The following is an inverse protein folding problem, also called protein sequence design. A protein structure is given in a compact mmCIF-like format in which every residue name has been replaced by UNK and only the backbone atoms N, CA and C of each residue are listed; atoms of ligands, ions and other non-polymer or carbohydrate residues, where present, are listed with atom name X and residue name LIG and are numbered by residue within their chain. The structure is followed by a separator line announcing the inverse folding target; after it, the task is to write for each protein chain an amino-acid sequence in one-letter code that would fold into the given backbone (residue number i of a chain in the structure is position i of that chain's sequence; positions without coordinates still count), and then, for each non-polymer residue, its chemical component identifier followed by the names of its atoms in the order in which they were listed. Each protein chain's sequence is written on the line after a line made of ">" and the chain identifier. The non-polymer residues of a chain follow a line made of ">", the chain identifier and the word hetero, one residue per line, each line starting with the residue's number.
data_IF_627572602974
#
_entry.id   IF_627572602974
#
_cell.length_a   1.000
_cell.length_b   1.000
_cell.length_c   1.000
_cell.angle_alpha   90.00
_cell.angle_beta   90.00
_cell.angle_gamma   90.00
#
_symmetry.space_group_name_H-M   'P 1'
#
loop_
_entity.id
_entity.type
_entity.pdbx_description
1 polymer ?
#
# COMPACT_ATOMS: atom_id res chain seq x y z
N UNK A 1 2.24 -45.68 -43.10
CA UNK A 1 2.96 -45.58 -41.49
C UNK A 1 2.83 -44.07 -41.23
N UNK A 2 1.72 -43.49 -40.61
CA UNK A 2 1.38 -42.27 -40.27
C UNK A 2 1.85 -42.06 -38.74
N UNK A 3 2.81 -40.73 -39.08
CA UNK A 3 3.95 -40.49 -37.82
C UNK A 3 2.82 -39.92 -36.35
N UNK A 4 2.74 -40.95 -35.71
CA UNK A 4 1.75 -40.39 -34.23
C UNK A 4 2.40 -38.92 -33.81
N UNK A 5 1.53 -37.92 -33.93
CA UNK A 5 1.89 -36.67 -33.10
C UNK A 5 1.90 -36.91 -31.42
N UNK A 6 2.63 -37.20 -31.11
CA UNK A 6 2.93 -36.83 -29.24
C UNK A 6 2.26 -35.75 -28.70
N UNK A 7 1.31 -35.64 -28.23
CA UNK A 7 0.26 -34.33 -27.36
C UNK A 7 1.71 -34.34 -25.83
N UNK A 8 2.35 -33.57 -26.19
CA UNK A 8 2.66 -33.58 -24.67
C UNK A 8 1.91 -32.80 -23.63
N UNK A 9 1.82 -33.73 -22.33
CA UNK A 9 0.54 -33.02 -21.39
C UNK A 9 0.64 -31.63 -21.11
N UNK A 10 0.03 -30.91 -20.90
CA UNK A 10 0.05 -29.66 -20.00
C UNK A 10 0.28 -29.30 -18.41
N UNK A 11 0.83 -30.50 -17.89
CA UNK A 11 1.24 -30.65 -16.95
C UNK A 11 2.59 -30.83 -16.45
N UNK A 12 2.97 -31.05 -17.71
CA UNK A 12 5.02 -30.79 -17.60
C UNK A 12 5.62 -29.96 -17.68
N UNK A 13 4.94 -29.41 -19.18
CA UNK A 13 5.50 -27.28 -19.56
C UNK A 13 4.68 -26.90 -18.10
N UNK A 14 3.65 -27.36 -17.19
CA UNK A 14 3.97 -26.60 -16.06
C UNK A 14 4.52 -26.72 -14.79
N UNK A 15 4.61 -27.95 -14.99
CA UNK A 15 5.99 -28.18 -14.18
C UNK A 15 7.43 -27.86 -14.19
N UNK A 16 7.83 -27.41 -15.38
CA UNK A 16 9.09 -26.91 -16.40
C UNK A 16 8.78 -25.37 -16.19
N UNK A 17 7.74 -24.26 -15.98
CA UNK A 17 7.48 -23.24 -15.58
C UNK A 17 7.61 -23.21 -14.02
N UNK A 18 7.24 -23.58 -13.16
CA UNK A 18 7.28 -23.53 -12.39
C UNK A 18 8.99 -24.28 -11.45
N UNK A 19 9.57 -24.90 -11.86
CA UNK A 19 11.15 -24.92 -11.63
C UNK A 19 11.96 -23.68 -11.87
N UNK A 20 11.42 -22.65 -12.68
CA UNK A 20 12.30 -21.72 -13.19
C UNK A 20 11.27 -20.36 -12.25
N UNK A 21 10.00 -20.38 -11.27
CA UNK A 21 9.90 -19.23 -10.90
C UNK A 21 10.43 -19.71 -9.53
N UNK A 22 11.30 -19.25 -9.07
CA UNK A 22 12.32 -19.07 -7.92
C UNK A 22 10.60 -18.25 -6.44
N UNK A 23 9.95 -19.33 -6.23
CA UNK A 23 9.07 -19.21 -5.04
C UNK A 23 9.54 -18.53 -4.13
N UNK A 24 10.96 -19.46 -3.74
CA UNK A 24 11.64 -18.55 -2.27
C UNK A 24 11.46 -17.06 -2.11
N UNK A 25 11.71 -16.09 -2.92
CA UNK A 25 11.85 -14.72 -2.96
C UNK A 25 10.48 -14.17 -3.19
N UNK A 26 9.48 -15.14 -3.47
CA UNK A 26 7.84 -14.62 -3.59
C UNK A 26 7.31 -14.82 -2.13
N UNK A 27 7.63 -16.15 -1.18
CA UNK A 27 7.53 -16.18 0.14
C UNK A 27 7.93 -15.26 0.82
N UNK A 28 9.37 -15.36 1.03
CA UNK A 28 9.91 -14.17 1.85
C UNK A 28 9.31 -12.64 1.43
N UNK A 29 9.14 -12.09 0.66
CA UNK A 29 8.36 -10.86 0.00
C UNK A 29 6.90 -10.81 1.02
N UNK A 30 6.19 -11.88 0.39
CA UNK A 30 4.94 -11.92 1.33
C UNK A 30 4.65 -11.66 2.77
N UNK A 31 5.67 -12.87 2.94
CA UNK A 31 5.59 -12.76 4.79
C UNK A 31 6.85 -11.52 5.40
N UNK A 32 7.46 -10.49 4.65
CA UNK A 32 8.13 -9.99 5.21
C UNK A 32 7.13 -8.80 4.81
N UNK A 33 6.22 -8.34 3.82
CA UNK A 33 5.15 -7.41 4.08
C UNK A 33 3.95 -7.57 4.73
N UNK A 34 3.40 -9.08 4.97
CA UNK A 34 2.84 -8.82 6.30
C UNK A 34 3.15 -8.69 7.62
N UNK A 35 4.10 -9.33 8.10
CA UNK A 35 5.25 -9.08 8.92
C UNK A 35 5.21 -7.54 9.61
N UNK A 36 5.71 -7.01 8.74
CA UNK A 36 5.82 -5.34 8.63
C UNK A 36 4.30 -4.81 8.81
N UNK A 37 3.39 -5.23 7.79
CA UNK A 37 1.98 -4.64 8.12
C UNK A 37 1.28 -4.78 9.74
N UNK A 38 1.43 -6.09 10.07
CA UNK A 38 0.98 -6.40 11.33
C UNK A 38 1.90 -5.78 12.66
N UNK A 39 2.95 -5.42 12.43
CA UNK A 39 4.19 -4.98 13.51
C UNK A 39 3.68 -3.70 13.53
N UNK A 40 3.23 -2.38 12.52
CA UNK A 40 3.51 -1.80 12.20
C UNK A 40 1.61 -1.02 11.98
N UNK A 41 0.76 -1.52 11.91
CA UNK A 41 -0.59 -1.93 11.98
C UNK A 41 -0.92 -0.20 13.06
N UNK A 42 -0.45 -0.56 14.51
CA UNK A 42 -0.70 0.64 14.97
C UNK A 42 -0.87 2.12 14.75
N UNK A 43 0.09 2.12 14.01
CA UNK A 43 0.86 3.51 13.54
C UNK A 43 -0.15 3.78 12.34
N UNK A 44 -0.58 2.50 11.99
CA UNK A 44 -1.35 3.11 10.24
C UNK A 44 -2.64 3.05 10.95
N UNK A 45 -3.37 2.85 11.71
CA UNK A 45 -4.46 3.13 12.73
C UNK A 45 -4.52 4.65 12.88
N UNK A 46 -3.01 4.74 13.90
CA UNK A 46 -3.51 6.27 14.41
C UNK A 46 -3.25 7.64 13.46
N UNK A 47 -2.40 6.92 12.27
CA UNK A 47 -2.23 8.04 11.25
C UNK A 47 -3.42 8.48 10.39
N UNK A 48 -4.43 7.38 10.40
CA UNK A 48 -5.61 7.41 10.10
C UNK A 48 -6.93 8.50 10.69
N UNK A 49 -7.03 8.00 12.23
CA UNK A 49 -7.39 8.55 12.89
C UNK A 49 -7.36 10.31 13.09
N UNK A 50 -5.63 9.98 13.03
CA UNK A 50 -5.17 11.87 13.35
C UNK A 50 -5.87 12.51 11.78
N UNK A 51 -5.71 12.37 10.87
CA UNK A 51 -5.79 12.88 9.22
C UNK A 51 -7.42 13.14 9.35
N UNK A 52 -8.43 12.50 10.07
CA UNK A 52 -9.70 12.86 10.05
C UNK A 52 -10.06 13.85 11.65
N UNK A 53 -9.69 13.89 12.39
CA UNK A 53 -9.64 14.46 13.60
C UNK A 53 -9.43 15.88 13.26
N UNK A 54 -10.62 16.41 12.55
CA UNK A 54 -10.46 17.92 12.45
C UNK A 54 -11.14 18.75 13.46
N UNK A 55 -11.46 18.52 14.69
CA UNK A 55 -11.58 19.29 15.79
C UNK A 55 -13.17 19.58 16.12
N UNK A 56 -14.17 18.89 14.67
CA UNK A 56 -15.75 19.35 14.62
C UNK A 56 -16.38 18.21 15.22
N UNK A 57 -15.51 17.03 15.05
CA UNK A 57 -16.82 15.80 15.80
C UNK A 57 -16.30 15.27 16.93
N UNK A 58 -17.33 14.83 17.66
CA UNK A 58 -17.16 13.70 18.90
C UNK A 58 -16.29 12.80 18.55
N UNK A 59 -15.01 12.74 17.94
CA UNK A 59 -13.97 11.83 18.01
C UNK A 59 -13.43 12.17 19.04
N UNK A 60 -12.56 11.24 19.90
CA UNK A 60 -11.85 11.35 20.49
C UNK A 60 -10.34 12.34 19.91
N UNK A 61 -10.21 13.57 20.43
CA UNK A 61 -8.90 14.34 20.10
C UNK A 61 -7.40 13.94 20.69
N UNK A 62 -6.50 13.85 20.35
CA UNK A 62 -5.53 13.34 20.93
C UNK A 62 -4.48 14.61 20.92
N UNK A 63 -3.32 14.25 21.66
CA UNK A 63 -2.67 15.80 21.85
C UNK A 63 -0.92 15.07 21.29
N UNK A 64 -1.18 13.81 21.08
CA UNK A 64 0.32 13.27 20.62
C UNK A 64 -0.19 11.97 20.13
N UNK A 65 1.61 11.33 19.97
CA UNK A 65 1.37 9.94 18.98
C UNK A 65 0.97 8.40 20.85
N UNK A 66 1.79 9.22 21.83
CA UNK A 66 1.85 8.27 22.98
C UNK A 66 0.63 8.45 23.53
N UNK A 67 0.16 9.70 23.87
CA UNK A 67 -1.77 9.92 24.49
C UNK A 67 -2.13 9.38 23.30
N UNK A 68 -2.36 9.20 22.00
CA UNK A 68 -3.08 8.21 21.12
C UNK A 68 -3.11 6.69 21.14
N UNK A 69 -1.73 5.94 21.30
CA UNK A 69 -1.82 5.00 21.63
C UNK A 69 -2.13 4.60 23.09
N UNK A 70 -2.08 5.47 23.88
CA UNK A 70 -2.48 4.60 25.70
C UNK A 70 -4.24 5.26 25.53
N UNK A 71 -4.85 6.08 25.31
CA UNK A 71 -6.24 6.23 24.93
C UNK A 71 -7.02 5.31 24.30
N UNK A 72 -6.31 4.92 23.46
CA UNK A 72 -6.79 3.45 22.41
C UNK A 72 -6.78 2.26 23.32
N UNK A 73 -5.47 2.10 23.66
CA UNK A 73 -5.69 0.77 24.41
C UNK A 73 -6.24 0.85 25.63
N UNK A 74 -6.81 1.96 26.35
CA UNK A 74 -7.60 2.04 27.76
C UNK A 74 -9.03 1.66 26.83
N UNK A 75 -9.34 2.45 26.05
CA UNK A 75 -11.00 2.67 25.56
C UNK A 75 -11.34 1.41 24.81
N UNK A 76 -10.61 0.95 24.33
CA UNK A 76 -10.72 -0.09 22.92
C UNK A 76 -9.77 -1.85 23.48
N UNK A 77 -8.99 -1.32 23.98
CA UNK A 77 -8.46 -2.65 24.39
C UNK A 77 -7.12 -2.66 23.03
N UNK A 78 -6.35 -4.18 23.52
CA UNK A 78 -5.41 -4.80 22.05
C UNK A 78 -6.36 -4.90 20.87
N UNK A 79 -7.12 -5.30 20.65
CA UNK A 79 -8.31 -5.24 19.79
C UNK A 79 -8.87 -3.99 18.79
N UNK A 80 -8.42 -2.94 19.98
CA UNK A 80 -8.94 -1.64 19.34
C UNK A 80 -7.79 -1.36 17.97
N UNK A 81 -6.72 -1.50 18.44
CA UNK A 81 -5.46 -1.46 17.68
C UNK A 81 -4.71 -2.22 16.60
N UNK A 82 -5.82 -3.13 15.94
CA UNK A 82 -5.77 -3.64 15.10
C UNK A 82 -6.70 -4.12 14.12
N UNK A 83 -8.19 -2.29 14.17
CA UNK A 83 -8.94 -2.64 13.48
C UNK A 83 -8.67 -2.30 11.99
N UNK A 84 -9.35 -2.77 11.20
CA UNK A 84 -8.84 -2.63 9.55
C UNK A 84 -7.64 -3.28 9.15
N UNK A 85 -6.99 -3.98 10.28
CA UNK A 85 -5.75 -5.18 9.78
C UNK A 85 -6.01 -5.82 8.47
N UNK A 86 -7.53 -6.84 8.65
CA UNK A 86 -7.64 -7.73 7.19
C UNK A 86 -8.05 -6.68 5.84
N UNK A 87 -8.91 -5.90 5.85
CA UNK A 87 -8.87 -5.84 4.65
C UNK A 87 -7.71 -4.76 4.46
N UNK A 88 -6.41 -4.21 5.35
CA UNK A 88 -5.13 -3.57 5.22
C UNK A 88 -4.03 -4.51 4.54
N UNK A 89 -4.06 -5.78 4.43
CA UNK A 89 -3.20 -7.08 3.85
C UNK A 89 -4.26 -7.35 2.73
N UNK A 90 -5.50 -7.48 3.09
CA UNK A 90 -6.35 -7.73 1.37
C UNK A 90 -5.89 -7.31 0.77
N UNK A 91 -6.20 -5.69 0.62
CA UNK A 91 -6.17 -4.61 0.16
C UNK A 91 -5.29 -4.03 -0.74
N UNK A 92 -3.74 -4.67 0.21
CA UNK A 92 -2.44 -4.23 -0.21
C UNK A 92 -1.96 -5.37 -1.15
N UNK A 93 -2.18 -6.77 -0.68
CA UNK A 93 -2.04 -7.66 -1.55
C UNK A 93 -3.02 -7.55 -2.70
N UNK A 94 -4.05 -7.49 -3.09
CA UNK A 94 -4.77 -7.24 -4.15
C UNK A 94 -4.40 -6.03 -5.52
N UNK A 95 -4.41 -5.61 -4.59
CA UNK A 95 -4.05 -3.87 -5.56
C UNK A 95 -1.99 -4.17 -6.03
N UNK A 96 -1.42 -5.14 -5.38
CA UNK A 96 -0.20 -5.04 -6.33
C UNK A 96 -0.28 -6.50 -7.55
N UNK A 97 -1.56 -7.38 -6.95
CA UNK A 97 -1.58 -7.91 -8.37
C UNK A 97 -2.67 -7.26 -9.08
N UNK A 98 -3.31 -6.72 -9.07
CA UNK A 98 -3.90 -6.24 -10.27
C UNK A 98 -3.25 -4.99 -11.19
N UNK A 99 -2.07 -4.48 -9.93
CA UNK A 99 -1.44 -3.49 -10.75
C UNK A 99 -0.62 -4.31 -11.52
N UNK A 100 -0.12 -5.17 -11.29
CA UNK A 100 1.02 -6.21 -12.12
C UNK A 100 0.53 -6.99 -13.46
N UNK A 101 -1.10 -7.39 -13.18
CA UNK A 101 -2.03 -7.45 -14.03
C UNK A 101 -2.05 -6.12 -15.05
N UNK A 102 -2.91 -5.37 -14.81
CA UNK A 102 -2.87 -4.26 -15.79
C UNK A 102 -1.89 -3.54 -16.72
N UNK A 103 -0.67 -3.68 -15.61
CA UNK A 103 0.50 -2.41 -16.20
C UNK A 103 1.06 -4.02 -17.11
N UNK A 104 1.12 -5.53 -17.41
CA UNK A 104 2.06 -6.35 -17.69
C UNK A 104 0.73 -6.48 -19.14
N UNK A 105 -0.93 -6.34 -18.95
CA UNK A 105 -1.49 -6.25 -20.02
C UNK A 105 -1.51 -4.87 -20.76
N UNK A 106 -1.46 -4.09 -20.56
CA UNK A 106 -1.30 -2.84 -21.13
C UNK A 106 0.21 -2.43 -21.93
N UNK A 107 0.78 -2.90 -21.15
CA UNK A 107 2.35 -2.75 -21.72
C UNK A 107 2.26 -4.05 -23.45
N UNK A 108 1.97 -4.93 -22.85
CA UNK A 108 2.37 -6.21 -23.70
C UNK A 108 1.00 -5.79 -25.19
N UNK A 109 -0.21 -5.26 -24.88
CA UNK A 109 -0.98 -4.60 -26.16
C UNK A 109 0.02 -2.89 -26.68
N UNK A 110 0.53 -2.78 -26.05
CA UNK A 110 1.31 -1.58 -26.72
C UNK A 110 2.76 -1.71 -26.82
N UNK A 111 3.15 -2.68 -26.62
CA UNK A 111 4.17 -3.54 -27.37
C UNK A 111 3.79 -4.80 -28.91
N UNK A 112 2.41 -4.78 -29.04
CA UNK A 112 2.11 -5.29 -30.23
C UNK A 112 2.36 -6.83 -29.91
N UNK A 113 2.52 -7.77 -28.70
CA UNK A 113 2.77 -8.99 -28.10
C UNK A 113 4.47 -8.97 -28.30
N UNK A 114 5.47 -7.99 -29.27
CA UNK A 114 6.59 -8.17 -29.08
C UNK A 114 7.44 -7.23 -27.64
N UNK A 115 7.60 -8.61 -26.91
CA UNK A 115 8.82 -7.76 -25.65
C UNK A 115 10.03 -7.06 -26.20
N UNK A 116 10.63 -7.03 -27.34
CA UNK A 116 11.44 -6.95 -27.41
C UNK A 116 11.67 -5.69 -28.28
N UNK A 117 10.51 -4.98 -27.89
CA UNK A 117 10.32 -3.04 -28.56
C UNK A 117 10.82 -2.62 -26.97
N UNK A 118 11.98 -1.54 -27.16
CA UNK A 118 12.56 -0.48 -26.00
C UNK A 118 10.95 0.62 -26.17
N UNK A 119 10.36 0.84 -24.90
CA UNK A 119 9.48 1.75 -24.46
C UNK A 119 10.98 2.81 -23.84
N UNK A 120 10.26 4.34 -24.25
CA UNK A 120 10.86 5.04 -23.50
C UNK A 120 10.29 5.45 -21.78
N UNK A 121 11.38 6.10 -21.35
CA UNK A 121 10.86 6.71 -19.71
C UNK A 121 9.09 7.10 -19.89
N UNK A 122 9.05 7.97 -20.57
CA UNK A 122 7.62 8.30 -20.45
C UNK A 122 6.65 7.72 -20.75
N UNK A 123 6.96 6.56 -21.73
CA UNK A 123 5.50 5.81 -22.25
C UNK A 123 5.85 4.84 -20.75
N UNK A 124 6.66 4.38 -19.97
CA UNK A 124 6.49 3.69 -19.14
C UNK A 124 5.96 3.89 -17.72
N UNK A 125 5.69 5.46 -17.66
CA UNK A 125 5.55 6.23 -16.38
C UNK A 125 3.77 5.96 -16.89
N UNK A 126 3.42 6.32 -17.73
CA UNK A 126 1.92 6.36 -18.88
C UNK A 126 1.06 5.01 -18.70
N UNK A 127 1.61 4.06 -18.60
CA UNK A 127 1.60 2.72 -19.07
C UNK A 127 1.42 2.72 -17.37
N UNK A 128 2.21 2.82 -16.29
CA UNK A 128 1.87 2.86 -14.66
C UNK A 128 1.10 3.27 -14.42
N UNK A 129 0.84 4.95 -15.11
CA UNK A 129 -0.07 5.08 -14.83
C UNK A 129 -1.85 5.05 -15.01
N UNK A 130 -1.57 4.72 -16.42
CA UNK A 130 -3.27 3.98 -16.60
C UNK A 130 -3.34 2.36 -15.94
N UNK A 131 -2.44 1.54 -15.16
CA UNK A 131 -2.84 0.79 -14.44
C UNK A 131 -2.98 0.93 -12.57
N UNK A 132 -2.00 2.33 -12.53
CA UNK A 132 -2.31 2.21 -11.63
C UNK A 132 -3.86 3.25 -10.84
N UNK A 133 -4.39 3.96 -12.24
CA UNK A 133 -5.95 3.75 -12.24
C UNK A 133 -6.89 3.03 -12.05
N UNK A 134 -6.64 1.52 -12.89
CA UNK A 134 -7.57 0.62 -13.21
C UNK A 134 -7.59 -0.45 -11.65
N UNK A 135 -6.24 -0.30 -10.99
CA UNK A 135 -6.08 -1.18 -9.94
C UNK A 135 -6.77 -0.16 -8.78
N UNK A 136 -6.78 0.96 -8.96
CA UNK A 136 -8.00 1.95 -7.62
C UNK A 136 -9.37 1.83 -8.39
N UNK A 137 -9.92 1.67 -9.41
CA UNK A 137 -11.18 1.29 -9.82
C UNK A 137 -11.38 0.21 -8.50
N UNK A 138 -10.48 -1.03 -8.83
CA UNK A 138 -10.95 -2.69 -8.22
C UNK A 138 -10.55 -2.66 -6.95
N UNK A 139 -9.76 -1.69 -6.23
CA UNK A 139 -9.53 -1.57 -5.02
C UNK A 139 -10.03 -0.57 -4.08
N UNK A 140 -10.70 0.19 -4.74
CA UNK A 140 -10.91 1.59 -3.64
C UNK A 140 -12.90 0.93 -2.80
N UNK A 141 -13.17 0.19 -2.80
CA UNK A 141 -14.56 -0.68 -1.92
C UNK A 141 -13.14 -1.13 -0.88
N UNK A 142 -12.11 -1.64 -1.03
CA UNK A 142 -11.32 -2.29 0.19
C UNK A 142 -10.74 -1.31 1.19
N UNK A 143 -10.48 -0.01 -0.05
CA UNK A 143 -9.26 0.91 1.05
C UNK A 143 -10.37 1.65 1.39
N UNK A 144 -12.18 2.03 1.50
CA UNK A 144 -12.98 2.93 1.98
C UNK A 144 -13.19 1.85 3.63
N UNK A 145 -13.98 0.77 3.10
CA UNK A 145 -13.55 -0.38 4.14
C UNK A 145 -12.40 -0.17 5.26
N UNK A 146 -11.33 -0.06 4.99
CA UNK A 146 -9.84 -0.14 5.86
C UNK A 146 -10.52 1.42 6.99
N UNK A 147 -10.37 2.62 6.00
CA UNK A 147 -10.44 3.50 6.79
C UNK A 147 -11.55 3.30 7.51
N UNK A 148 -12.74 2.81 6.92
CA UNK A 148 -14.08 2.94 8.19
C UNK A 148 -13.71 2.35 9.58
N UNK A 149 -13.36 0.60 9.15
CA UNK A 149 -12.91 -0.31 10.54
C UNK A 149 -12.04 0.64 11.45
N UNK A 150 -11.02 1.62 10.69
CA UNK A 150 -9.94 2.15 11.85
C UNK A 150 -10.54 3.44 12.30
N UNK A 151 -11.78 3.59 11.70
CA UNK A 151 -12.53 4.92 12.50
C UNK A 151 -13.62 4.53 13.27
N UNK A 152 -14.00 3.45 13.91
CA UNK A 152 -14.83 2.78 14.03
C UNK A 152 -14.43 2.74 16.08
N UNK A 153 -14.99 3.89 16.41
CA UNK A 153 -14.75 3.99 17.94
C UNK A 153 -15.95 3.41 18.31
N UNK A 154 -15.26 2.74 19.98
CA UNK A 154 -16.26 1.66 21.09
C UNK A 154 -17.05 2.96 21.29
N UNK A 155 -16.83 4.09 21.44
CA UNK A 155 -17.84 4.88 22.34
C UNK A 155 -18.21 5.82 21.45
N UNK A 156 -18.55 5.88 20.55
CA UNK A 156 -19.39 6.82 19.80
C UNK A 156 -20.78 6.30 19.62
N UNK A 157 -22.17 7.08 19.99
CA UNK A 157 -23.17 6.65 19.96
C UNK A 157 -23.56 6.35 18.37
N UNK A 158 -23.97 4.70 18.47
CA UNK A 158 -24.72 4.25 17.02
C UNK A 158 -25.35 4.77 16.75
N UNK A 159 -25.49 5.74 15.66
CA UNK A 159 -26.29 6.79 14.69
C UNK A 159 -26.71 5.19 13.71
N UNK A 160 -27.60 4.69 14.29
CA UNK A 160 -28.18 3.70 13.46
C UNK A 160 -26.95 1.93 12.51
N UNK A 161 -27.02 1.42 13.92
CA UNK A 161 -26.25 0.05 13.27
C UNK A 161 -24.68 0.20 12.95
N UNK A 162 -24.04 1.13 14.14
CA UNK A 162 -22.80 1.67 13.31
C UNK A 162 -21.38 0.67 13.91
N UNK A 163 -22.10 -0.63 13.98
CA UNK A 163 -20.43 -1.50 14.51
C UNK A 163 -20.19 -2.73 12.89
N UNK A 164 -19.07 -2.46 12.64
CA UNK A 164 -19.06 -3.21 11.81
C UNK A 164 -18.20 -4.83 12.30
N UNK A 165 -19.02 -6.23 11.95
CA UNK A 165 -18.17 -6.99 13.16
C UNK A 165 -16.99 -7.34 12.27
N UNK A 166 -16.51 -7.08 10.74
CA UNK A 166 -15.48 -6.92 9.85
C UNK A 166 -15.37 -6.44 8.34
N UNK A 167 -14.90 -7.20 7.72
CA UNK A 167 -14.66 -6.37 6.35
C UNK A 167 -15.59 -6.61 5.15
N UNK A 168 -16.31 -7.77 5.60
CA UNK A 168 -17.69 -8.75 4.39
C UNK A 168 -18.78 -8.05 5.11
N UNK A 169 -18.73 -7.95 6.29
CA UNK A 169 -19.78 -7.14 6.65
C UNK A 169 -20.52 -5.41 6.65
N UNK A 170 -18.58 -4.94 6.62
CA UNK A 170 -18.34 -3.49 6.20
C UNK A 170 -18.95 -2.95 5.07
N UNK A 171 -18.44 -3.80 3.95
CA UNK A 171 -18.53 -3.62 2.56
C UNK A 171 -20.05 -4.03 2.02
N UNK A 172 -21.06 -5.26 2.67
CA UNK A 172 -22.47 -5.49 2.65
C UNK A 172 -23.02 -3.95 3.37
N UNK A 173 -22.69 -3.53 4.39
CA UNK A 173 -23.59 -2.44 5.10
C UNK A 173 -23.46 -1.11 4.00
N UNK A 174 -22.35 -0.94 3.88
CA UNK A 174 -22.06 -0.13 2.87
C UNK A 174 -22.76 0.43 1.91
N UNK A 175 -22.84 -0.63 1.12
CA UNK A 175 -22.93 -1.31 -0.26
C UNK A 175 -24.95 -0.67 -0.27
N UNK A 176 -25.42 -0.91 1.56
CA UNK A 176 -26.73 -1.31 1.26
C UNK A 176 -27.01 0.07 1.94
N UNK A 177 -26.19 0.72 3.07
CA UNK A 177 -26.60 2.11 3.12
C UNK A 177 -26.46 3.09 2.04
N UNK A 178 -25.19 3.06 1.36
CA UNK A 178 -24.83 4.20 0.75
C UNK A 178 -24.63 3.90 -0.71
N UNK A 179 -25.09 2.58 -1.00
CA UNK A 179 -25.25 2.32 -2.29
C UNK A 179 -22.99 2.54 -3.15
N UNK A 180 -23.17 1.94 -4.38
CA UNK A 180 -21.86 2.07 -4.80
C UNK A 180 -21.24 3.14 -4.82
N UNK A 181 -21.98 4.66 -4.77
CA UNK A 181 -21.61 5.89 -4.60
C UNK A 181 -20.86 5.57 -3.00
N UNK A 182 -21.18 5.43 -1.98
CA UNK A 182 -20.11 4.98 -0.83
C UNK A 182 -18.88 4.02 -0.82
N UNK A 183 -19.13 3.35 -1.72
CA UNK A 183 -18.15 2.30 -1.84
C UNK A 183 -16.67 2.98 -2.31
N UNK A 184 -16.73 4.42 -3.56
CA UNK A 184 -16.20 4.95 -4.30
C UNK A 184 -15.95 6.41 -3.79
N UNK A 185 -16.43 6.90 -2.40
CA UNK A 185 -15.62 7.85 -1.68
C UNK A 185 -14.02 7.84 -2.01
N UNK A 186 -13.74 9.07 -2.30
CA UNK A 186 -12.37 9.40 -2.35
C UNK A 186 -11.43 9.19 -3.34
N UNK A 187 -12.12 8.64 -4.19
CA UNK A 187 -11.64 8.35 -5.73
C UNK A 187 -11.18 9.09 -6.39
N UNK A 188 -11.49 10.40 -6.75
CA UNK A 188 -11.08 11.31 -7.22
C UNK A 188 -9.46 11.94 -5.94
N UNK A 189 -9.01 12.39 -4.94
CA UNK A 189 -7.90 12.27 -4.18
C UNK A 189 -7.15 10.87 -4.16
N UNK A 190 -7.71 9.84 -4.49
CA UNK A 190 -6.87 8.80 -4.88
C UNK A 190 -6.19 8.68 -6.26
N UNK A 191 -6.71 9.18 -6.99
CA UNK A 191 -6.29 9.03 -8.31
C UNK A 191 -4.49 9.98 -8.44
N UNK A 192 -4.55 11.09 -7.62
CA UNK A 192 -3.52 11.64 -7.39
C UNK A 192 -2.23 10.68 -7.11
N UNK A 193 -3.03 9.77 -5.87
CA UNK A 193 -1.81 9.13 -5.33
C UNK A 193 -1.35 8.19 -6.19
N UNK A 194 -1.31 8.39 -7.44
CA UNK A 194 -0.42 7.51 -8.86
C UNK A 194 0.44 7.95 -8.41
N UNK A 195 0.50 9.80 -8.85
CA UNK A 195 1.74 10.33 -8.94
C UNK A 195 2.82 10.34 -7.61
N UNK A 196 2.66 9.50 -6.52
CA UNK A 196 3.27 8.69 -5.43
C UNK A 196 4.52 8.02 -5.87
N UNK A 197 4.23 7.52 -6.40
CA UNK A 197 5.10 6.26 -7.23
C UNK A 197 6.32 7.25 -8.19
N UNK A 198 5.65 8.07 -8.77
CA UNK A 198 6.57 9.08 -10.05
C UNK A 198 7.67 10.00 -8.83
N UNK A 199 7.00 10.13 -8.12
CA UNK A 199 7.71 11.67 -7.48
C UNK A 199 8.53 10.76 -6.49
N UNK A 200 8.67 9.66 -5.96
CA UNK A 200 9.54 9.19 -5.26
C UNK A 200 10.66 8.61 -5.96
N UNK A 201 10.41 7.81 -7.21
CA UNK A 201 11.17 7.40 -8.40
C UNK A 201 12.29 8.70 -8.92
N UNK A 202 11.70 9.86 -9.51
CA UNK A 202 12.35 11.10 -9.69
C UNK A 202 13.01 11.69 -8.04
N UNK A 203 12.72 11.54 -6.82
CA UNK A 203 13.54 11.69 -5.88
C UNK A 203 14.84 11.28 -5.84
N UNK A 204 14.50 9.53 -6.17
CA UNK A 204 15.58 8.50 -6.04
C UNK A 204 16.27 8.71 -7.21
N UNK A 205 16.08 9.03 -8.27
CA UNK A 205 16.90 8.87 -9.60
C UNK A 205 17.75 10.51 -9.06
N UNK A 206 17.74 11.58 -8.88
CA UNK A 206 18.14 13.23 -8.71
C UNK A 206 18.97 12.41 -7.68
N UNK A 207 18.78 11.78 -6.06
CA UNK A 207 19.80 11.70 -5.11
C UNK A 207 20.66 10.49 -5.61
N UNK A 208 20.62 9.67 -6.55
CA UNK A 208 21.45 8.49 -7.28
C UNK A 208 22.47 9.44 -8.31
N UNK A 209 21.67 10.68 -8.67
CA UNK A 209 22.54 11.20 -10.15
C UNK A 209 23.71 12.31 -9.30
N UNK A 210 23.28 12.84 -8.28
CA UNK A 210 23.91 13.84 -7.27
C UNK A 210 25.39 13.20 -7.10
N UNK A 211 25.12 12.36 -6.29
CA UNK A 211 26.06 10.83 -5.23
C UNK A 211 26.92 10.85 -6.37
N UNK A 212 26.26 10.20 -7.51
CA UNK A 212 27.76 9.75 -8.76
C UNK A 212 28.58 10.66 -9.07
N UNK A 213 27.98 11.94 -9.06
CA UNK A 213 28.85 13.21 -9.58
C UNK A 213 29.61 13.50 -8.98
N UNK A 214 28.85 13.48 -7.30
CA UNK A 214 30.20 13.71 -6.11
C UNK A 214 31.38 12.85 -6.07
N UNK A 215 31.18 11.45 -6.09
CA UNK A 215 32.00 10.13 -6.65
C UNK A 215 32.72 10.39 -7.74
N UNK A 216 32.28 11.20 -8.84
CA UNK A 216 32.95 10.89 -10.20
C UNK A 216 33.09 9.49 -10.83
N UNK A 217 31.51 8.86 -10.04
CA UNK A 217 31.23 7.72 -10.75
C UNK A 217 30.78 7.27 -12.12
N UNK A 218 30.62 5.87 -12.81
CA UNK A 218 29.48 6.42 -14.10
C UNK A 218 28.14 5.86 -13.47
N UNK A 219 27.37 6.53 -14.41
CA UNK A 219 25.72 7.01 -14.04
C UNK A 219 24.97 5.41 -13.49
N UNK A 220 25.82 4.36 -13.88
CA UNK A 220 25.36 3.19 -13.56
C UNK A 220 25.70 2.48 -12.83
N UNK A 221 26.57 3.18 -11.62
CA UNK A 221 27.64 2.32 -10.81
C UNK A 221 26.33 1.70 -9.74
N UNK A 222 26.55 0.70 -9.62
CA UNK A 222 25.95 -0.19 -8.37
C UNK A 222 26.06 0.39 -6.89
N UNK A 223 24.59 1.16 -6.19
CA UNK A 223 24.78 1.44 -4.95
C UNK A 223 25.65 0.60 -3.57
N UNK A 224 26.53 0.75 -3.10
CA UNK A 224 26.12 -0.39 -1.72
C UNK A 224 24.57 -0.35 -1.27
N UNK A 225 24.22 -1.28 -0.64
CA UNK A 225 23.40 -1.42 0.14
C UNK A 225 22.78 -1.05 0.66
N UNK A 226 23.64 -0.25 1.78
CA UNK A 226 23.57 1.11 2.66
C UNK A 226 23.17 1.92 2.24
N UNK A 227 23.86 2.41 1.19
CA UNK A 227 23.36 4.01 0.17
C UNK A 227 22.04 3.45 -0.67
N UNK A 228 21.81 2.91 -1.23
CA UNK A 228 20.19 2.16 -1.48
C UNK A 228 19.34 2.23 -0.51
N UNK A 229 19.36 1.81 -0.13
CA UNK A 229 18.57 2.00 1.56
C UNK A 229 18.39 3.24 2.37
N UNK A 230 19.44 3.88 2.36
CA UNK A 230 19.43 5.39 2.68
C UNK A 230 18.70 6.32 1.65
N UNK A 231 19.14 6.09 0.22
CA UNK A 231 18.25 6.62 -1.05
C UNK A 231 16.71 6.67 -0.74
N UNK A 232 17.07 5.35 -0.74
CA UNK A 232 14.96 5.00 -0.65
C UNK A 232 14.29 5.21 0.23
N UNK A 233 14.66 4.96 1.43
CA UNK A 233 14.09 5.50 2.33
C UNK A 233 14.22 7.55 2.44
N UNK A 234 14.87 8.12 1.68
CA UNK A 234 14.86 9.44 2.12
C UNK A 234 13.59 9.39 0.67
N UNK A 235 14.16 9.23 -0.11
CA UNK A 235 13.09 9.74 -1.34
C UNK A 235 11.52 9.11 -1.24
N UNK A 236 11.20 7.79 -0.34
CA UNK A 236 9.74 7.63 0.18
C UNK A 236 9.36 8.97 1.28
N UNK A 237 10.42 9.25 1.94
CA UNK A 237 10.07 10.17 3.14
C UNK A 237 9.71 12.03 1.80
N UNK A 238 10.29 12.31 1.23
CA UNK A 238 9.88 13.06 0.77
C UNK A 238 8.84 12.99 -0.23
N UNK A 239 8.66 11.46 -1.09
CA UNK A 239 7.39 11.52 -1.76
C UNK A 239 6.32 11.66 -0.91
N UNK A 240 6.12 11.01 0.26
CA UNK A 240 5.17 11.15 1.52
C UNK A 240 4.72 12.57 2.19
N UNK A 241 5.73 13.30 2.40
CA UNK A 241 5.59 14.43 2.56
C UNK A 241 4.66 15.34 2.01
N UNK A 242 5.38 15.75 0.03
CA UNK A 242 4.69 16.32 -0.88
C UNK A 242 3.70 15.55 -1.26
N UNK A 243 2.91 14.61 -1.12
CA UNK A 243 1.86 14.04 -1.37
C UNK A 243 0.92 13.84 -0.32
N UNK A 244 1.22 14.38 1.20
CA UNK A 244 0.57 13.88 2.15
C UNK A 244 -0.92 14.60 1.89
N UNK A 245 -1.18 16.23 1.52
CA UNK A 245 -2.42 16.58 1.38
C UNK A 245 -3.27 16.22 1.15
N UNK A 246 -3.03 15.46 -0.14
CA UNK A 246 -4.17 14.40 -0.83
C UNK A 246 -4.46 12.77 -0.11
N UNK A 247 -3.80 12.78 0.86
CA UNK A 247 -3.93 11.29 1.22
C UNK A 247 -5.00 11.59 2.83
N UNK A 248 -4.78 12.95 3.39
CA UNK A 248 -5.67 13.57 4.60
C UNK A 248 -7.35 13.97 3.69
N UNK A 249 -7.21 14.53 2.82
CA UNK A 249 -9.06 14.58 2.23
C UNK A 249 -9.34 13.18 1.84
N UNK A 250 -8.34 12.37 1.43
CA UNK A 250 -8.83 10.71 1.06
C UNK A 250 -9.12 10.67 2.13
N UNK A 251 -8.93 10.13 3.24
CA UNK A 251 -9.23 9.91 4.71
C UNK A 251 -10.32 10.39 5.15
N UNK A 252 -10.32 11.81 4.81
CA UNK A 252 -11.85 12.50 5.20
C UNK A 252 -12.97 12.21 4.83
N UNK A 253 -12.85 12.12 3.75
CA UNK A 253 -14.01 11.65 2.26
C UNK A 253 -14.70 10.31 2.54
N UNK A 254 -13.73 9.17 3.04
CA UNK A 254 -14.17 7.81 3.51
C UNK A 254 -14.56 7.81 4.39
N UNK A 255 -14.45 8.74 5.42
CA UNK A 255 -14.84 8.72 6.85
C UNK A 255 -16.75 8.66 6.83
N UNK A 256 -17.10 7.79 7.72
CA UNK A 256 -18.51 7.97 8.47
C UNK A 256 -18.89 8.89 8.67
N UNK A 257 -18.83 9.26 9.80
CA UNK A 257 -19.02 10.70 10.51
C UNK A 257 -19.64 11.99 9.72
N UNK A 258 -18.17 12.52 9.06
CA UNK A 258 -18.75 13.55 8.43
C UNK A 258 -19.18 13.42 7.19
N UNK A 259 -20.51 14.80 6.77
CA UNK A 259 -20.74 13.92 4.99
C UNK A 259 -19.98 15.63 4.64
N UNK A 260 -19.35 15.36 3.57
CA UNK A 260 -18.34 16.30 2.67
C UNK A 260 -19.42 15.99 1.48
N UNK A 261 -19.87 17.03 1.08
CA UNK A 261 -20.44 16.92 -0.30
C UNK A 261 -19.40 16.55 -1.92
N UNK A 262 -17.87 16.53 -1.57
CA UNK A 262 -17.35 16.49 -1.98
C UNK A 262 -15.69 16.85 -1.90
N UNK A 263 -14.60 16.75 -2.65
CA UNK A 263 -13.23 16.81 -2.27
C UNK A 263 -13.16 18.21 -2.36
N UNK A 264 -13.57 19.05 -3.08
CA UNK A 264 -13.58 20.50 -2.74
C UNK A 264 -13.90 21.06 -1.97
N UNK A 265 -15.13 20.81 -0.88
CA UNK A 265 -15.84 20.88 -0.11
C UNK A 265 -14.79 20.64 0.79
N UNK A 266 -14.31 19.61 1.44
CA UNK A 266 -13.44 19.04 1.78
C UNK A 266 -11.99 19.55 2.36
N UNK A 267 -11.71 19.95 0.97
CA UNK A 267 -10.61 21.18 0.95
C UNK A 267 -10.49 22.34 1.58
N UNK A 268 -11.92 23.18 0.97
CA UNK A 268 -12.09 24.47 1.32
C UNK A 268 -12.13 23.96 2.96
N UNK A 269 -13.43 22.91 3.57
CA UNK A 269 -13.57 23.25 4.78
C UNK A 269 -12.14 22.95 5.70
N UNK A 270 -11.18 22.17 5.31
CA UNK A 270 -9.71 21.58 5.64
C UNK A 270 -9.48 23.22 6.15
N UNK A 271 -9.26 23.95 4.63
CA UNK A 271 -8.47 24.92 4.86
C UNK A 271 -9.07 26.55 5.51
N UNK A 272 -10.42 26.51 5.55
CA UNK A 272 -11.12 27.73 6.46
C UNK A 272 -11.26 27.24 7.94
N UNK A 273 -10.78 25.84 8.75
CA UNK A 273 -11.51 25.61 9.98
C UNK A 273 -9.99 25.28 10.75
N UNK A 274 -8.87 24.70 9.91
CA UNK A 274 -7.14 23.89 10.53
C UNK A 274 -6.47 24.94 9.76
N UNK A 275 -6.82 25.58 8.99
CA UNK A 275 -5.55 26.31 7.80
C UNK A 275 -4.57 25.09 7.34
N UNK A 276 -3.81 25.42 6.91
CA UNK A 276 -2.28 24.58 6.68
C UNK A 276 -2.13 23.49 7.01
N UNK A 277 -2.20 23.53 8.60
CA UNK A 277 -2.00 22.23 9.18
C UNK A 277 -2.79 21.71 9.23
N UNK A 278 -3.79 21.60 8.97
CA UNK A 278 -4.86 20.62 8.71
C UNK A 278 -4.69 19.73 7.61
N UNK A 279 -3.95 19.80 6.22
CA UNK A 279 -3.55 18.85 5.18
C UNK A 279 -2.21 17.93 6.37
N UNK A 280 -1.57 18.47 6.64
CA UNK A 280 -0.60 17.41 7.23
C UNK A 280 -1.11 16.68 8.60
N UNK A 281 -1.96 16.74 9.44
CA UNK A 281 -2.23 15.96 10.24
C UNK A 281 -2.07 14.32 9.84
N UNK A 282 -1.81 13.68 10.96
CA UNK A 282 -1.19 12.22 10.90
C UNK A 282 0.23 12.48 10.00
N UNK A 283 0.80 13.25 9.34
CA UNK A 283 2.39 13.00 9.10
C UNK A 283 3.41 12.48 9.94
N UNK A 284 2.97 12.81 10.86
CA UNK A 284 4.33 12.35 12.26
C UNK A 284 4.37 10.97 12.07
N UNK A 285 3.07 10.26 12.63
CA UNK A 285 3.06 8.38 12.72
C UNK A 285 2.85 8.10 11.53
N UNK A 286 3.03 8.69 10.49
CA UNK A 286 3.37 8.06 8.68
C UNK A 286 4.58 8.14 8.81
N UNK A 287 5.59 9.30 9.19
CA UNK A 287 7.27 9.12 8.99
C UNK A 287 7.73 8.28 10.05
N UNK A 288 7.50 8.29 10.86
CA UNK A 288 7.28 7.35 12.01
C UNK A 288 7.41 5.83 11.74
N UNK A 289 6.19 5.61 10.57
CA UNK A 289 6.27 4.20 10.87
C UNK A 289 7.04 3.52 9.66
N UNK A 290 7.57 4.64 8.23
CA UNK A 290 8.15 4.50 7.06
C UNK A 290 9.60 3.66 7.29
N UNK A 291 10.44 3.96 8.19
CA UNK A 291 11.83 3.32 8.39
C UNK A 291 11.73 2.24 8.95
N UNK A 292 11.06 2.06 10.16
CA UNK A 292 11.01 0.66 10.51
C UNK A 292 10.20 -0.39 9.78
N UNK A 293 9.44 0.05 8.69
CA UNK A 293 8.36 -1.00 7.97
C UNK A 293 9.90 -1.43 6.53
N UNK A 294 10.38 -0.63 6.14
CA UNK A 294 11.40 -0.82 5.43
C UNK A 294 12.34 -1.96 5.92
N UNK A 295 12.62 -1.86 7.25
CA UNK A 295 13.56 -2.46 8.23
C UNK A 295 13.07 -3.98 8.41
N UNK A 296 11.81 -3.65 8.88
CA UNK A 296 11.22 -5.12 9.21
C UNK A 296 11.26 -6.00 7.93
N UNK A 297 10.58 -5.29 6.87
CA UNK A 297 10.39 -6.03 5.66
C UNK A 297 11.78 -6.82 5.09
N UNK A 298 12.55 -5.99 5.15
CA UNK A 298 13.97 -6.21 4.65
C UNK A 298 14.68 -7.67 5.55
N UNK A 299 14.78 -7.22 7.11
CA UNK A 299 15.21 -8.50 7.58
C UNK A 299 14.37 -9.53 7.53
N UNK A 300 12.98 -9.41 7.52
CA UNK A 300 11.95 -10.45 7.52
C UNK A 300 12.44 -11.20 5.85
N UNK A 301 12.63 -10.56 5.28
CA UNK A 301 13.31 -11.03 3.88
C UNK A 301 14.19 -11.60 4.05
N UNK A 302 15.50 -11.46 4.35
CA UNK A 302 16.61 -12.07 4.31
C UNK A 302 16.81 -13.73 5.22
N UNK A 303 15.68 -12.66 6.48
CA UNK A 303 15.75 -14.71 7.04
C UNK A 303 14.55 -15.57 6.69
N UNK A 304 13.82 -14.97 6.11
CA UNK A 304 13.42 -16.20 5.08
C UNK A 304 13.22 -16.90 3.69
N UNK A 305 14.26 -16.15 3.64
CA UNK A 305 14.82 -16.57 2.29
C UNK A 305 16.17 -17.40 2.73
N UNK A 306 16.92 -17.39 3.13
CA UNK A 306 17.48 -17.79 4.19
C UNK A 306 17.38 -19.39 4.76
N UNK A 307 16.15 -19.24 5.07
CA UNK A 307 15.57 -20.66 5.68
C UNK A 307 14.91 -21.73 4.83
N UNK A 308 13.88 -20.96 4.01
CA UNK A 308 13.74 -21.80 2.92
C UNK A 308 14.41 -22.23 1.72
N UNK A 309 15.76 -21.76 1.88
CA UNK A 309 16.83 -22.09 0.99
C UNK A 309 18.01 -23.40 1.47
N UNK A 310 17.81 -23.18 3.04
CA UNK A 310 18.13 -24.20 3.77
C UNK A 310 17.26 -25.73 3.52
N UNK A 311 16.20 -24.92 4.02
CA UNK A 311 15.33 -26.16 3.81
C UNK A 311 15.40 -27.39 2.31
N UNK A 312 15.69 -26.49 1.39
CA UNK A 312 15.93 -26.73 0.04
C UNK A 312 16.88 -27.53 0.03
N UNK A 313 18.00 -27.27 0.20
CA UNK A 313 19.17 -28.43 0.49
C UNK A 313 19.17 -29.40 1.00
N UNK A 314 18.26 -29.21 2.61
CA UNK A 314 18.24 -30.33 3.17
C UNK A 314 17.05 -31.86 2.80
N UNK A 315 16.21 -31.29 1.46
CA UNK A 315 15.52 -31.79 1.11
C UNK A 315 16.14 -32.67 -0.38
N UNK A 316 17.21 -31.38 -0.43
CA UNK A 316 18.51 -32.44 -1.85
C UNK A 316 19.14 -33.20 -1.65
N UNK A 317 19.46 -33.24 -0.45
CA UNK A 317 20.29 -34.22 0.44
C UNK A 317 19.61 -35.60 1.04
N UNK A 318 18.35 -35.44 0.71
CA UNK A 318 17.51 -36.43 1.37
C UNK A 318 16.84 -37.00 0.40
N UNK A 319 16.49 -36.81 -0.78
CA UNK A 319 16.59 -37.31 -2.62
C UNK A 319 17.67 -37.83 -3.10
N UNK A 320 18.92 -37.79 -2.68
CA UNK A 320 20.03 -38.10 -3.08
C UNK A 320 20.40 -39.45 -2.68
N UNK A 321 19.90 -39.66 -1.02
CA UNK A 321 19.98 -41.12 -0.61
C UNK A 321 18.79 -42.20 -0.76
#
# INVERSE_FOLDING_TARGET
>A
MTSVKTYTSPTSTAKSVLQHVKYEHMIAGITGGVASTLILHPLDLIKIRFAVCDGRSPTPQYDGLRNAVTTIFRQEGLRGLYKGVTPNVWGSGSAWGFYFLFYNSIKTWVQGGNSKTPLGPSMHMLLAAQAGVLTLIMTNPVWVVKTRLCLQYSNAKPQAGSGYAGMVDALMTIYRLEGVRGLYRGFVPGMFGVSHGAIQFMAYEEMKTFYNQYKNAPIDAKLGTMEYLGFAATSKLIAASVTYPYQVIRARLQDQYHSYAGSMDCIRQTWRYEGFLGFYKGLTPNLCRVVPATMITFVTYENVWRFVDKIKIQVSETEAK
#
